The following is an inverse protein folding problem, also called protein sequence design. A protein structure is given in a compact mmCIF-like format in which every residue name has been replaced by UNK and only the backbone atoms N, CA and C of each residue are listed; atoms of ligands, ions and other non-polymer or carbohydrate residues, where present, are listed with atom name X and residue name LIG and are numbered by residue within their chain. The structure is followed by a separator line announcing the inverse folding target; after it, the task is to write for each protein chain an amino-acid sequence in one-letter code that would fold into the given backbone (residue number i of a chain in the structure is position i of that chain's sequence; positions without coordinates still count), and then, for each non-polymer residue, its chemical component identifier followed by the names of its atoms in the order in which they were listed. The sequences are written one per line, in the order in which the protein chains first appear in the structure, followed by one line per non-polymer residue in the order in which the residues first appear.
data_IF_672443151132
#
_entry.id   IF_672443151132
#
_cell.length_a   1.000
_cell.length_b   1.000
_cell.length_c   1.000
_cell.angle_alpha   90.00
_cell.angle_beta   90.00
_cell.angle_gamma   90.00
#
_symmetry.space_group_name_H-M   'P 1'
#
loop_
_entity.id
_entity.type
_entity.pdbx_description
1 polymer ?
#
# COMPACT_ATOMS: atom_id res chain seq x y z
N UNK A 1 13.79 -7.08 -17.80
CA UNK A 1 14.82 -6.21 -16.85
C UNK A 1 16.76 -6.57 -16.92
N UNK A 2 16.47 -7.59 -15.92
CA UNK A 2 17.98 -8.19 -15.66
C UNK A 2 18.67 -8.11 -16.76
N UNK A 3 18.71 -9.01 -17.67
CA UNK A 3 18.94 -9.73 -19.02
C UNK A 3 19.60 -8.43 -19.72
N UNK A 4 18.56 -7.23 -19.98
CA UNK A 4 18.91 -6.15 -20.63
C UNK A 4 19.86 -5.23 -20.14
N UNK A 5 19.82 -5.01 -18.55
CA UNK A 5 20.89 -4.30 -17.86
C UNK A 5 22.24 -5.19 -18.42
N UNK A 6 22.63 -6.44 -18.26
CA UNK A 6 23.83 -7.19 -18.34
C UNK A 6 24.47 -6.55 -19.98
N UNK A 7 23.25 -7.18 -20.57
CA UNK A 7 23.38 -6.28 -22.69
C UNK A 7 24.19 -5.40 -22.84
N UNK A 8 23.24 -4.01 -21.96
CA UNK A 8 23.84 -2.96 -22.15
C UNK A 8 25.37 -2.27 -21.16
N UNK A 9 25.43 -3.45 -20.52
CA UNK A 9 26.81 -2.81 -19.57
C UNK A 9 26.41 -1.96 -18.42
N UNK A 10 25.22 -2.17 -17.77
CA UNK A 10 24.66 -1.14 -16.86
C UNK A 10 24.90 -2.14 -15.21
N UNK A 11 25.30 -1.21 -13.95
CA UNK A 11 24.83 -2.03 -13.38
C UNK A 11 23.26 -2.34 -12.50
N UNK A 12 22.93 -3.39 -11.94
CA UNK A 12 21.27 -4.35 -11.61
C UNK A 12 21.51 -4.36 -10.13
N UNK A 13 20.30 -4.12 -9.49
CA UNK A 13 19.74 -4.67 -8.31
C UNK A 13 18.43 -4.89 -8.85
N UNK A 14 18.25 -6.51 -7.75
CA UNK A 14 17.32 -7.30 -8.22
C UNK A 14 17.21 -8.22 -7.00
N UNK A 15 15.54 -8.06 -6.47
CA UNK A 15 15.33 -9.31 -5.42
C UNK A 15 14.73 -10.64 -5.79
N UNK A 16 15.03 -11.68 -5.95
CA UNK A 16 14.61 -12.59 -6.48
C UNK A 16 14.75 -14.04 -5.64
N UNK A 17 13.70 -14.84 -6.18
CA UNK A 17 13.39 -16.43 -5.68
C UNK A 17 14.23 -17.36 -6.35
N UNK A 18 15.49 -17.62 -4.93
CA UNK A 18 16.22 -18.89 -5.60
C UNK A 18 16.38 -20.16 -4.80
N UNK A 19 16.52 -21.43 -5.56
CA UNK A 19 16.46 -22.39 -4.31
C UNK A 19 17.96 -22.67 -4.70
N UNK A 20 18.31 -23.21 -3.26
CA UNK A 20 19.50 -23.86 -2.63
C UNK A 20 20.11 -25.64 -3.69
N UNK A 21 21.18 -25.97 -3.49
CA UNK A 21 21.40 -27.20 -4.12
C UNK A 21 20.34 -28.53 -3.48
N UNK A 22 19.74 -28.13 -1.99
CA UNK A 22 19.05 -28.97 -1.40
C UNK A 22 17.93 -28.62 -1.63
N UNK A 23 17.42 -27.96 -2.52
CA UNK A 23 15.77 -27.55 -3.04
C UNK A 23 15.25 -26.81 -2.11
N UNK A 24 15.91 -25.83 -1.15
CA UNK A 24 15.53 -25.09 -0.08
C UNK A 24 15.03 -23.72 -1.34
N UNK A 25 14.14 -23.05 -1.05
CA UNK A 25 13.15 -21.64 -1.45
C UNK A 25 14.41 -20.40 -0.25
N UNK A 26 14.68 -19.37 -0.82
CA UNK A 26 15.33 -18.47 -0.48
C UNK A 26 15.25 -16.95 -1.27
N UNK A 27 15.33 -15.99 -0.44
CA UNK A 27 14.87 -14.86 -0.97
C UNK A 27 16.55 -14.17 -1.19
N UNK A 28 16.90 -14.03 -2.43
CA UNK A 28 18.21 -13.07 -2.66
C UNK A 28 18.31 -12.24 -3.53
N UNK A 29 18.97 -11.59 -2.86
CA UNK A 29 19.65 -9.60 -3.08
C UNK A 29 20.86 -9.76 -4.28
N UNK A 30 20.70 -9.82 -5.61
CA UNK A 30 21.92 -9.96 -6.36
C UNK A 30 21.97 -7.95 -6.86
N UNK A 31 23.10 -7.80 -6.63
CA UNK A 31 23.91 -7.10 -7.42
C UNK A 31 24.77 -7.40 -8.41
N UNK A 32 24.45 -6.70 -9.49
CA UNK A 32 25.65 -6.80 -10.57
C UNK A 32 26.25 -5.66 -11.57
N UNK A 33 27.20 -5.49 -11.07
CA UNK A 33 28.04 -4.32 -11.82
C UNK A 33 29.17 -4.58 -12.81
N UNK A 34 29.20 -3.96 -14.06
CA UNK A 34 30.03 -4.24 -14.82
C UNK A 34 31.60 -3.62 -14.65
N UNK A 35 32.50 -4.41 -15.04
CA UNK A 35 33.99 -3.59 -14.35
C UNK A 35 34.30 -3.36 -16.11
N UNK A 36 34.57 -1.99 -15.64
CA UNK A 36 35.29 -1.30 -17.08
C UNK A 36 36.38 -0.93 -17.35
N UNK A 37 37.12 -1.79 -18.41
CA UNK A 37 38.81 -1.17 -18.49
C UNK A 37 39.24 0.21 -18.65
N UNK A 38 40.43 0.69 -19.04
CA UNK A 38 40.58 1.96 -18.84
C UNK A 38 39.93 2.27 -20.79
N UNK A 39 40.07 1.24 -21.50
CA UNK A 39 39.34 1.85 -23.38
C UNK A 39 37.92 1.61 -23.31
N UNK A 40 36.96 1.56 -22.54
CA UNK A 40 35.75 1.74 -22.14
C UNK A 40 34.96 0.31 -22.17
N UNK A 41 35.75 -0.67 -22.15
CA UNK A 41 35.23 -1.91 -22.75
C UNK A 41 34.34 -2.33 -21.65
N UNK A 42 33.57 -3.35 -21.26
CA UNK A 42 33.29 -4.20 -20.16
C UNK A 42 33.68 -5.48 -20.26
N UNK A 43 34.80 -5.68 -19.58
CA UNK A 43 35.69 -6.82 -19.40
C UNK A 43 34.96 -7.94 -18.45
N UNK A 44 34.27 -8.02 -17.78
CA UNK A 44 33.77 -8.32 -16.36
C UNK A 44 32.48 -7.87 -15.84
N UNK A 45 31.47 -8.88 -15.25
CA UNK A 45 30.87 -8.48 -14.21
C UNK A 45 30.90 -9.27 -12.21
N UNK A 46 30.94 -8.11 -11.90
CA UNK A 46 31.07 -8.44 -9.84
C UNK A 46 29.45 -8.71 -9.97
N UNK A 47 29.46 -9.45 -9.05
CA UNK A 47 28.35 -10.13 -8.62
C UNK A 47 28.06 -10.70 -7.35
N UNK A 48 27.28 -9.60 -6.47
CA UNK A 48 26.72 -10.05 -5.30
C UNK A 48 25.70 -10.59 -4.84
N UNK A 49 25.46 -11.21 -4.16
CA UNK A 49 24.23 -12.31 -3.66
C UNK A 49 24.38 -12.27 -2.25
N UNK A 50 23.37 -11.69 -1.72
CA UNK A 50 22.81 -11.83 -0.32
C UNK A 50 21.33 -12.69 0.36
N UNK A 51 21.69 -13.80 0.77
CA UNK A 51 20.21 -14.18 1.23
C UNK A 51 20.00 -13.33 2.42
N UNK A 52 18.22 -12.27 1.49
CA UNK A 52 17.98 -12.10 2.76
C UNK A 52 16.59 -12.29 3.26
N UNK A 53 16.34 -13.81 3.54
CA UNK A 53 15.35 -14.49 3.79
C UNK A 53 14.97 -14.09 5.12
N UNK A 54 15.88 -13.76 6.14
CA UNK A 54 15.71 -14.05 7.47
C UNK A 54 15.10 -12.30 7.54
N UNK A 55 15.72 -11.48 6.95
CA UNK A 55 15.10 -10.03 6.94
C UNK A 55 13.54 -9.83 6.36
N UNK A 56 12.93 -10.98 5.23
CA UNK A 56 11.98 -10.94 4.78
C UNK A 56 11.09 -11.40 5.84
N UNK A 57 11.37 -12.99 6.23
CA UNK A 57 10.38 -13.33 7.20
C UNK A 57 10.51 -12.56 8.45
N UNK A 58 11.65 -11.20 9.07
CA UNK A 58 11.62 -10.10 10.18
C UNK A 58 10.35 -9.40 9.92
N UNK A 59 10.74 -8.68 8.46
CA UNK A 59 9.52 -7.56 8.51
C UNK A 59 7.92 -8.04 8.36
N UNK A 60 7.62 -9.59 7.38
CA UNK A 60 6.72 -9.40 7.55
C UNK A 60 6.03 -9.85 9.15
N UNK A 61 6.82 -10.67 9.87
CA UNK A 61 6.46 -10.66 11.20
C UNK A 61 6.02 -9.52 11.72
N UNK A 62 6.90 -8.24 11.57
CA UNK A 62 6.88 -7.00 11.76
C UNK A 62 5.48 -6.10 10.93
N UNK A 63 5.14 -6.52 10.35
CA UNK A 63 3.94 -5.73 9.96
C UNK A 63 2.75 -6.86 10.14
N UNK A 64 2.61 -8.05 10.54
CA UNK A 64 1.79 -8.74 11.07
C UNK A 64 1.54 -8.12 12.79
N UNK A 65 2.60 -8.26 13.12
CA UNK A 65 2.97 -7.29 14.78
C UNK A 65 2.11 -6.04 14.73
N UNK A 66 2.63 -5.23 13.72
CA UNK A 66 1.75 -3.89 13.35
C UNK A 66 0.77 -3.78 13.30
N UNK A 67 -0.16 -4.61 12.86
CA UNK A 67 -1.50 -4.59 12.34
C UNK A 67 -2.28 -5.49 13.58
N UNK A 68 -1.31 -6.40 14.49
CA UNK A 68 -1.83 -6.99 15.48
C UNK A 68 -1.46 -6.65 16.73
N UNK A 69 -1.50 -5.90 17.09
CA UNK A 69 -0.66 -5.32 18.41
C UNK A 69 -1.70 -6.41 20.01
N UNK A 70 -0.10 -7.29 20.13
CA UNK A 70 -0.08 -8.21 21.37
C UNK A 70 0.18 -8.04 22.83
N UNK A 71 0.36 -6.75 22.99
CA UNK A 71 1.05 -5.87 24.46
C UNK A 71 -0.41 -5.16 24.70
N UNK A 72 -1.49 -4.40 24.05
CA UNK A 72 -2.32 -3.86 24.53
C UNK A 72 -3.29 -4.05 24.39
N UNK A 73 -3.60 -4.90 23.24
CA UNK A 73 -5.40 -5.73 22.53
C UNK A 73 -5.93 -4.49 22.06
N UNK A 74 -4.97 -3.12 21.60
CA UNK A 74 -5.87 -2.15 21.52
C UNK A 74 -5.67 -2.09 19.82
N UNK A 75 -6.53 -1.52 18.67
CA UNK A 75 -6.20 -1.28 17.19
C UNK A 75 -4.75 -0.09 17.32
N UNK A 76 -3.91 -0.34 16.69
CA UNK A 76 -2.26 0.52 16.93
C UNK A 76 -3.10 1.75 16.33
N UNK A 77 -2.15 3.10 16.36
CA UNK A 77 -3.07 3.70 15.92
C UNK A 77 -3.21 4.30 14.31
N UNK A 78 -2.34 3.47 13.29
CA UNK A 78 -2.89 3.55 12.26
C UNK A 78 -4.16 2.75 11.48
N UNK A 79 -4.38 1.72 12.21
CA UNK A 79 -5.92 1.06 11.80
C UNK A 79 -7.27 2.03 12.52
N UNK A 80 -6.93 2.38 13.81
CA UNK A 80 -7.57 3.61 14.33
C UNK A 80 -7.70 5.00 13.29
N UNK A 81 -6.33 5.35 12.72
CA UNK A 81 -6.89 6.22 11.84
C UNK A 81 -7.60 6.06 10.60
N UNK A 82 -7.12 5.04 10.05
CA UNK A 82 -8.13 4.23 8.94
C UNK A 82 -9.45 3.99 8.88
N UNK A 83 -9.82 3.68 10.42
CA UNK A 83 -11.20 2.89 10.63
C UNK A 83 -12.01 4.30 10.67
N UNK A 84 -11.15 5.47 11.73
CA UNK A 84 -11.90 6.77 11.69
C UNK A 84 -11.64 7.31 10.24
N UNK A 85 -11.17 7.22 9.31
CA UNK A 85 -10.89 7.97 7.96
C UNK A 85 -12.36 7.29 7.50
N UNK A 86 -12.63 6.23 7.67
CA UNK A 86 -13.64 5.25 6.54
C UNK A 86 -15.22 6.11 6.90
N UNK A 87 -15.10 5.96 8.77
CA UNK A 87 -16.20 6.15 9.38
C UNK A 87 -16.66 8.11 8.62
N UNK A 88 -15.35 8.88 8.32
CA UNK A 88 -15.42 10.14 8.42
C UNK A 88 -16.24 10.48 6.90
N UNK A 89 -15.33 9.26 5.48
CA UNK A 89 -15.74 9.26 4.53
C UNK A 89 -17.52 8.83 4.14
N UNK A 90 -18.05 7.81 5.15
CA UNK A 90 -18.99 7.02 5.26
C UNK A 90 -20.09 8.07 5.14
N UNK A 91 -19.93 9.01 6.73
CA UNK A 91 -20.61 9.89 6.98
C UNK A 91 -21.20 11.45 6.19
N UNK A 92 -19.60 11.65 5.91
CA UNK A 92 -19.78 12.66 4.82
C UNK A 92 -20.77 12.20 3.15
N UNK A 93 -20.38 11.18 3.15
CA UNK A 93 -21.84 10.66 2.10
C UNK A 93 -22.98 10.42 2.02
N UNK A 94 -23.26 10.37 3.44
CA UNK A 94 -25.01 9.83 4.01
C UNK A 94 -25.08 11.41 4.52
N UNK A 95 -24.31 12.36 4.40
CA UNK A 95 -25.16 14.16 4.89
C UNK A 95 -25.43 14.53 3.72
N UNK A 96 -25.31 13.89 2.44
CA UNK A 96 -25.78 14.32 1.01
C UNK A 96 -26.88 13.19 0.68
N UNK A 97 -28.06 12.67 1.43
CA UNK A 97 -29.31 12.98 0.62
C UNK A 97 -30.28 13.13 1.91
N UNK A 98 -30.48 14.57 2.04
CA UNK A 98 -31.62 14.98 2.65
C UNK A 98 -32.49 14.95 1.25
N UNK A 99 -33.39 13.94 0.78
CA UNK A 99 -33.99 14.25 -0.53
C UNK A 99 -34.96 14.92 -0.26
N UNK A 100 -35.52 16.42 -0.51
CA UNK A 100 -36.07 17.34 -0.88
C UNK A 100 -37.94 17.32 -0.78
N UNK A 101 -38.23 16.20 -0.08
CA UNK A 101 -39.03 16.30 0.93
C UNK A 101 -40.12 17.51 1.63
N UNK A 102 -39.04 18.13 2.25
CA UNK A 102 -39.07 19.24 3.51
C UNK A 102 -39.52 20.21 2.72
N UNK A 103 -39.12 20.72 1.35
CA UNK A 103 -39.77 22.13 0.43
C UNK A 103 -40.67 21.76 0.51
N UNK A 104 -41.26 21.33 -0.07
CA UNK A 104 -42.90 20.73 -0.58
C UNK A 104 -43.70 21.26 0.41
N UNK A 105 -43.35 20.30 1.66
CA UNK A 105 -44.52 20.61 3.05
C UNK A 105 -44.72 22.19 3.87
N UNK A 106 -44.09 23.04 2.86
CA UNK A 106 -44.28 24.45 3.76
C UNK A 106 -45.11 24.74 2.14
N UNK A 107 -45.15 24.64 1.59
CA UNK A 107 -46.25 25.74 0.38
C UNK A 107 -47.62 24.95 0.36
N UNK A 108 -48.03 23.85 0.86
CA UNK A 108 -49.67 23.54 0.72
C UNK A 108 -50.30 23.50 2.20
N UNK A 109 -49.69 24.33 3.29
CA UNK A 109 -50.46 25.00 4.21
C UNK A 109 -50.94 26.41 4.11
N UNK A 110 -50.34 26.87 3.12
CA UNK A 110 -51.04 28.46 3.18
C UNK A 110 -52.11 28.61 2.96
N UNK A 111 -52.80 27.84 2.00
CA UNK A 111 -54.40 27.89 1.33
C UNK A 111 -55.21 27.81 2.72
N UNK A 112 -54.65 26.84 3.66
CA UNK A 112 -56.01 26.24 4.75
C UNK A 112 -56.03 27.48 6.01
N UNK A 113 -55.11 28.63 5.65
CA UNK A 113 -55.00 29.71 6.79
C UNK A 113 -56.42 30.51 6.56
N UNK A 114 -56.48 30.68 5.50
CA UNK A 114 -57.18 32.30 4.84
C UNK A 114 -58.73 32.09 4.66
N UNK A 115 -59.24 30.77 5.46
CA UNK A 115 -60.61 30.46 5.14
C UNK A 115 -61.28 30.58 6.39
N UNK A 116 -59.94 30.67 7.97
CA UNK A 116 -60.66 29.93 9.46
C UNK A 116 -60.89 31.52 10.45
N UNK A 117 -60.97 32.50 9.72
CA UNK A 117 -60.90 33.80 10.84
C UNK A 117 -62.02 34.79 9.88
N UNK A 118 -63.21 34.23 10.65
CA UNK A 118 -64.26 35.70 10.41
C UNK A 118 -64.52 36.02 12.17
#
# INVERSE_FOLDING_TARGET
MLKQALEKGQPVRVILRNYRKDGGLFWNELHVSPLIDATGNVTHFIGVIIDITAQKFLENQLMHQATHDTLTGLPNRLLLLDRIEQAVLHAKRNEKILPSYFSIWISLNTSMILWGIK
#
